data_IF_096106476173
#
_entry.id   IF_096106476173
#
_cell.length_a   1.000
_cell.length_b   1.000
_cell.length_c   1.000
_cell.angle_alpha   90.00
_cell.angle_beta   90.00
_cell.angle_gamma   90.00
#
_symmetry.space_group_name_H-M   'P 1'
#
loop_
_entity.id
_entity.type
_entity.pdbx_description
1 polymer ?
#
# COMPACT_ATOMS: atom_id res chain seq x y z
N UNK A 1 -16.24 -26.39 25.64
CA UNK A 1 -15.25 -26.30 24.43
C UNK A 1 -15.69 -26.17 23.09
N UNK A 2 -15.79 -25.05 22.41
CA UNK A 2 -16.05 -24.28 21.06
C UNK A 2 -15.15 -24.06 20.45
N UNK A 3 -14.84 -24.81 19.15
CA UNK A 3 -13.29 -24.08 18.52
C UNK A 3 -12.90 -23.11 18.25
N UNK A 4 -11.73 -22.78 17.83
CA UNK A 4 -10.80 -21.90 17.93
C UNK A 4 -11.64 -21.51 16.01
N UNK A 5 -12.37 -20.76 15.89
CA UNK A 5 -12.68 -20.04 14.95
C UNK A 5 -11.38 -18.79 14.73
N UNK A 6 -10.28 -18.99 14.66
CA UNK A 6 -9.21 -18.13 14.33
C UNK A 6 -9.72 -17.58 12.79
N UNK A 7 -10.41 -16.71 12.85
CA UNK A 7 -10.75 -15.78 11.43
C UNK A 7 -8.96 -15.24 10.99
N UNK A 8 -8.36 -16.24 10.04
CA UNK A 8 -7.39 -16.01 9.47
C UNK A 8 -8.66 -15.34 7.91
N UNK A 9 -8.78 -13.89 8.59
CA UNK A 9 -8.84 -13.22 7.18
C UNK A 9 -7.95 -12.99 6.12
N UNK A 10 -8.01 -14.00 5.06
CA UNK A 10 -7.06 -13.67 4.02
C UNK A 10 -7.35 -12.27 3.81
N UNK A 11 -6.09 -11.35 4.33
CA UNK A 11 -6.12 -10.16 3.93
C UNK A 11 -7.02 -9.60 2.61
N UNK A 12 -7.90 -9.21 2.28
CA UNK A 12 -8.77 -8.87 1.42
C UNK A 12 -7.81 -8.90 -0.08
N UNK A 13 -7.18 -8.15 0.32
CA UNK A 13 -5.70 -7.47 -0.49
C UNK A 13 -4.32 -8.34 -0.08
N UNK A 14 -3.66 -8.84 -1.24
CA UNK A 14 -2.27 -9.37 -0.32
C UNK A 14 -1.22 -9.11 -0.84
N UNK A 15 -0.61 -8.93 0.71
CA UNK A 15 0.58 -8.38 1.24
C UNK A 15 1.72 -8.60 0.24
N UNK A 16 1.82 -7.96 -1.02
CA UNK A 16 3.28 -8.49 -1.65
C UNK A 16 3.85 -7.05 -2.49
N UNK A 17 4.92 -7.35 -3.19
CA UNK A 17 5.37 -6.51 -4.26
C UNK A 17 4.46 -6.10 -5.04
N UNK A 18 3.97 -4.64 -5.20
CA UNK A 18 3.71 -4.00 -6.12
C UNK A 18 4.30 -3.03 -7.23
N UNK A 19 4.05 -2.85 -8.22
CA UNK A 19 4.81 -1.69 -9.21
C UNK A 19 3.80 -0.41 -8.69
N UNK A 20 4.51 0.67 -8.50
CA UNK A 20 3.91 1.93 -8.04
C UNK A 20 2.13 2.44 -8.81
N UNK A 21 2.33 2.08 -10.23
CA UNK A 21 1.19 2.19 -10.92
C UNK A 21 0.21 1.30 -10.83
N UNK A 22 0.68 -0.18 -10.45
CA UNK A 22 -0.01 -1.32 -10.38
C UNK A 22 -1.15 -1.16 -8.65
N UNK A 23 0.15 -0.28 -7.65
CA UNK A 23 -0.91 -0.75 -5.95
C UNK A 23 -1.66 0.77 -6.37
N UNK A 24 -0.98 1.75 -7.16
CA UNK A 24 -2.04 3.15 -7.43
C UNK A 24 -3.37 2.88 -8.29
N UNK A 25 -3.77 1.96 -8.88
CA UNK A 25 -4.63 1.39 -9.41
C UNK A 25 -5.54 0.73 -9.08
N UNK A 26 -4.85 0.23 -7.84
CA UNK A 26 -6.14 -0.55 -6.70
C UNK A 26 -6.47 0.27 -5.43
N UNK A 27 -5.77 0.94 -5.07
CA UNK A 27 -6.28 2.39 -4.36
C UNK A 27 -7.41 3.73 -5.17
N UNK A 28 -7.06 3.64 -6.56
CA UNK A 28 -7.46 4.44 -7.67
C UNK A 28 -8.31 3.99 -8.63
N UNK A 29 -9.38 3.30 -8.47
CA UNK A 29 -9.93 2.23 -9.84
C UNK A 29 -10.31 3.30 -11.14
N UNK A 30 -9.95 3.09 -12.44
CA UNK A 30 -10.73 3.82 -13.29
C UNK A 30 -9.99 5.09 -13.65
N UNK A 31 -8.60 5.94 -12.18
CA UNK A 31 -7.98 6.58 -12.91
C UNK A 31 -6.69 6.29 -14.03
N UNK A 32 -6.31 7.42 -14.92
CA UNK A 32 -4.68 7.13 -15.72
C UNK A 32 -4.20 6.72 -14.70
N UNK A 33 -3.41 5.32 -14.75
CA UNK A 33 -2.28 5.04 -14.17
C UNK A 33 -1.45 5.87 -13.58
N UNK A 34 -0.66 7.15 -14.27
CA UNK A 34 0.29 8.26 -14.29
C UNK A 34 -0.61 9.25 -12.80
N UNK A 35 -1.78 9.54 -13.10
CA UNK A 35 -2.34 10.11 -12.11
C UNK A 35 -3.05 9.57 -10.75
N UNK A 36 -3.11 8.43 -10.88
CA UNK A 36 -3.20 7.62 -9.79
C UNK A 36 -2.15 7.53 -9.04
N UNK A 37 -0.99 7.04 -9.38
CA UNK A 37 0.53 7.52 -8.94
C UNK A 37 0.80 8.64 -8.47
N UNK A 38 0.41 9.55 -8.97
CA UNK A 38 0.55 10.89 -8.65
C UNK A 38 -0.31 11.31 -6.89
N UNK A 39 -1.87 10.80 -7.26
CA UNK A 39 -2.56 11.18 -6.32
C UNK A 39 -1.47 10.09 -4.91
N UNK A 40 -1.40 8.91 -5.18
CA UNK A 40 -0.62 7.69 -4.50
C UNK A 40 0.63 8.38 -3.63
N UNK A 41 1.37 9.11 -4.75
CA UNK A 41 2.75 9.54 -4.05
C UNK A 41 1.91 11.37 -3.26
N UNK A 42 1.14 11.64 -3.22
CA UNK A 42 0.50 13.05 -2.60
C UNK A 42 0.11 12.60 -1.11
N UNK A 43 -0.50 11.44 -1.67
CA UNK A 43 -0.93 10.89 -0.12
C UNK A 43 0.18 10.41 0.91
N UNK A 44 0.96 9.95 0.05
CA UNK A 44 2.39 9.25 0.92
C UNK A 44 2.75 10.37 1.47
N UNK A 45 2.88 11.62 0.89
CA UNK A 45 3.18 13.19 1.25
C UNK A 45 2.60 14.12 2.93
N UNK A 46 1.54 13.45 2.33
CA UNK A 46 0.53 14.36 3.28
C UNK A 46 0.14 13.39 4.74
N UNK A 47 0.18 12.37 4.65
CA UNK A 47 0.32 11.12 5.66
C UNK A 47 1.42 11.35 6.85
N UNK A 48 1.45 11.75 7.64
CA UNK A 48 2.41 11.89 9.05
C UNK A 48 2.56 10.82 9.01
N UNK A 49 4.20 11.01 8.50
CA UNK A 49 5.26 10.00 9.56
C UNK A 49 5.41 9.00 8.22
N UNK A 50 4.50 8.65 7.04
CA UNK A 50 4.30 7.45 6.43
C UNK A 50 5.55 7.36 5.88
N UNK A 51 5.86 8.91 5.20
CA UNK A 51 6.98 9.04 4.07
C UNK A 51 8.14 8.50 4.89
N UNK A 52 8.51 9.12 6.05
CA UNK A 52 9.64 8.72 7.36
C UNK A 52 9.58 7.08 7.24
N UNK A 53 8.15 6.40 7.56
CA UNK A 53 8.35 4.95 7.76
C UNK A 53 8.86 4.28 6.41
N UNK A 54 8.75 4.40 5.58
CA UNK A 54 8.54 3.99 4.43
C UNK A 54 10.28 3.89 3.69
N UNK A 55 11.13 5.24 4.01
CA UNK A 55 12.09 5.45 3.86
C UNK A 55 12.92 4.73 5.51
N UNK A 56 12.48 4.52 5.94
CA UNK A 56 12.82 3.53 7.31
C UNK A 56 13.33 1.87 6.53
N UNK A 57 12.38 1.80 5.91
CA UNK A 57 12.09 0.44 5.60
C UNK A 57 13.35 0.46 3.83
N UNK A 58 13.89 1.35 3.78
CA UNK A 58 14.62 1.42 2.94
C UNK A 58 14.12 1.55 1.42
N UNK A 59 13.04 2.69 1.84
CA UNK A 59 12.01 2.70 0.38
C UNK A 59 13.51 4.06 -0.78
N UNK A 60 13.73 3.31 -1.80
CA UNK A 60 14.20 4.19 -3.05
C UNK A 60 12.67 4.98 -3.71
N UNK A 61 12.85 6.49 -3.41
CA UNK A 61 11.98 7.19 -4.38
C UNK A 61 12.33 7.00 -5.97
N UNK A 62 13.43 6.72 -6.76
CA UNK A 62 13.52 6.21 -7.82
C UNK A 62 12.95 4.11 -8.15
N UNK A 63 13.13 3.62 -7.18
CA UNK A 63 12.51 2.36 -7.38
C UNK A 63 11.08 2.48 -7.88
N UNK A 64 11.00 1.58 -9.11
CA UNK A 64 9.73 1.45 -9.37
C UNK A 64 8.77 0.35 -8.85
N UNK A 65 8.97 -0.48 -7.78
CA UNK A 65 8.54 -1.29 -6.93
C UNK A 65 7.95 -0.79 -5.50
N UNK A 66 6.95 -1.00 -4.50
CA UNK A 66 6.70 -1.10 -3.05
C UNK A 66 7.03 -2.32 -2.70
N UNK A 67 8.22 -2.59 -1.65
CA UNK A 67 7.97 -4.10 -1.16
C UNK A 67 7.02 -4.76 -0.11
N UNK A 68 7.03 -6.01 0.23
CA UNK A 68 5.31 -6.05 1.11
C UNK A 68 5.26 -5.00 2.54
N UNK A 69 6.50 -4.79 3.25
CA UNK A 69 6.93 -4.25 4.18
C UNK A 69 6.27 -2.94 4.20
N UNK A 70 6.63 -2.02 2.59
CA UNK A 70 5.72 -0.43 2.39
C UNK A 70 4.00 -0.85 2.27
N UNK A 71 4.18 -1.62 1.37
CA UNK A 71 2.82 -1.99 1.01
C UNK A 71 1.73 -2.39 2.44
N UNK A 72 2.45 -3.05 3.47
CA UNK A 72 1.88 -2.99 4.58
C UNK A 72 1.56 -1.46 5.35
N UNK A 73 2.69 -0.81 5.31
CA UNK A 73 2.43 0.03 5.41
C UNK A 73 1.40 1.59 5.11
N UNK A 74 1.18 1.33 3.70
CA UNK A 74 0.21 1.81 3.23
C UNK A 74 -1.23 1.41 3.29
N UNK A 75 -1.45 -0.19 3.25
CA UNK A 75 -2.68 -0.61 4.11
C UNK A 75 -2.88 -0.44 5.46
N UNK A 76 -1.94 -0.09 6.47
CA UNK A 76 -2.22 0.34 7.48
C UNK A 76 -2.64 2.29 8.05
N UNK A 77 -2.13 2.86 6.73
CA UNK A 77 -2.58 4.42 6.75
C UNK A 77 -3.83 4.45 5.78
N UNK A 78 -3.81 3.99 4.73
CA UNK A 78 -4.74 4.42 3.66
C UNK A 78 -6.44 3.47 3.88
N UNK A 79 -5.86 2.29 4.52
CA UNK A 79 -6.66 1.05 4.12
C UNK A 79 -6.55 0.52 3.52
N UNK A 80 -7.42 -1.02 3.22
CA UNK A 80 -7.31 -1.64 2.33
C UNK A 80 -7.55 -1.61 0.78
N UNK A 81 -6.69 -1.47 -0.10
CA UNK A 81 -7.46 -1.01 -1.54
C UNK A 81 -8.79 -1.71 -2.16
N UNK A 82 -9.68 -1.73 -2.78
CA UNK A 82 -10.74 -2.08 -3.00
C UNK A 82 -10.43 -3.01 -4.73
#
# INVERSE_FOLDING_TARGET
MMKENDSFAEPRFPVRSYGKGELAMYYLPGIAQQTAVNRLNEWIRTAPGLEQRLLATGMNPYCRRYTPAQVQLMINVFGEPS
#
